data_IF_526047460447
#
_entry.id   IF_526047460447
#
_cell.length_a   1.000
_cell.length_b   1.000
_cell.length_c   1.000
_cell.angle_alpha   90.00
_cell.angle_beta   90.00
_cell.angle_gamma   90.00
#
_symmetry.space_group_name_H-M   'P 1'
#
loop_
_entity.id
_entity.type
_entity.pdbx_description
1 polymer ?
#
# COMPACT_ATOMS: atom_id res chain seq x y z
N UNK A 1 30.84 -50.19 50.79
CA UNK A 1 29.49 -49.99 50.34
C UNK A 1 29.68 -48.10 50.10
N UNK A 2 29.78 -47.31 48.78
CA UNK A 2 29.90 -46.70 48.34
C UNK A 2 29.05 -46.10 47.52
N UNK A 3 27.72 -46.04 47.04
CA UNK A 3 26.82 -45.83 46.17
C UNK A 3 26.73 -44.19 45.78
N UNK A 4 27.50 -43.53 44.49
CA UNK A 4 27.47 -42.51 44.51
C UNK A 4 26.41 -42.40 43.84
N UNK A 5 25.10 -41.39 44.09
CA UNK A 5 24.25 -40.38 43.65
C UNK A 5 24.79 -40.27 42.69
N UNK A 6 24.74 -40.62 41.00
CA UNK A 6 24.67 -39.73 40.07
C UNK A 6 23.08 -38.68 39.53
N UNK A 7 24.01 -37.43 40.33
CA UNK A 7 23.14 -36.22 40.36
C UNK A 7 22.94 -36.00 38.64
N UNK A 8 21.68 -35.90 38.24
CA UNK A 8 21.35 -35.36 37.00
C UNK A 8 21.42 -34.60 36.58
N UNK A 9 22.49 -34.61 35.30
CA UNK A 9 22.69 -33.87 34.98
C UNK A 9 21.92 -32.96 34.03
N UNK A 10 21.72 -31.36 34.57
CA UNK A 10 20.38 -30.83 34.16
C UNK A 10 20.92 -30.12 32.96
N UNK A 11 20.39 -31.01 31.50
CA UNK A 11 21.21 -30.60 30.06
C UNK A 11 20.59 -28.90 30.03
N UNK A 12 21.73 -28.08 30.30
CA UNK A 12 21.71 -26.85 30.12
C UNK A 12 21.39 -26.06 28.52
N UNK A 13 21.22 -27.29 27.98
CA UNK A 13 20.43 -26.94 26.69
C UNK A 13 19.21 -26.60 26.44
N UNK A 14 18.81 -26.40 27.53
CA UNK A 14 17.08 -25.75 27.60
C UNK A 14 16.90 -24.58 27.71
N UNK A 15 17.81 -23.43 26.90
CA UNK A 15 18.00 -22.34 27.49
C UNK A 15 16.56 -21.78 25.82
N UNK A 16 15.33 -21.31 26.38
CA UNK A 16 14.82 -21.46 25.03
C UNK A 16 15.35 -20.18 23.63
N UNK A 17 15.62 -20.88 22.49
CA UNK A 17 15.85 -20.21 21.21
C UNK A 17 15.01 -18.85 20.56
N UNK A 18 14.99 -17.72 21.73
CA UNK A 18 14.86 -16.55 21.66
C UNK A 18 15.52 -15.45 20.86
N UNK A 19 16.76 -15.93 20.47
CA UNK A 19 17.36 -15.07 19.09
C UNK A 19 16.92 -15.32 17.98
N UNK A 20 16.53 -16.67 17.89
CA UNK A 20 15.71 -17.13 16.69
C UNK A 20 14.51 -16.46 16.87
N UNK A 21 13.64 -16.35 17.62
CA UNK A 21 12.46 -15.25 17.38
C UNK A 21 12.46 -14.04 17.04
N UNK A 22 13.22 -13.49 17.71
CA UNK A 22 13.76 -12.24 17.70
C UNK A 22 14.46 -11.48 16.58
N UNK A 23 15.20 -12.76 15.74
CA UNK A 23 15.87 -12.31 14.33
C UNK A 23 14.55 -12.82 13.01
N UNK A 24 13.56 -13.41 13.62
CA UNK A 24 12.50 -13.83 12.49
C UNK A 24 11.74 -12.60 12.63
N UNK A 25 11.28 -12.32 14.03
CA UNK A 25 10.34 -11.19 14.18
C UNK A 25 10.71 -9.66 13.32
N UNK A 26 11.80 -9.19 14.10
CA UNK A 26 12.44 -8.47 13.16
C UNK A 26 12.56 -7.95 11.75
N UNK A 27 13.01 -9.50 11.14
CA UNK A 27 12.84 -9.77 9.65
C UNK A 27 11.13 -9.27 9.12
N UNK A 28 10.29 -10.10 9.40
CA UNK A 28 8.98 -9.66 9.29
C UNK A 28 8.49 -8.12 9.57
N UNK A 29 8.85 -7.48 10.84
CA UNK A 29 8.56 -6.14 10.76
C UNK A 29 9.07 -5.62 9.66
N UNK A 30 10.32 -5.91 9.60
CA UNK A 30 11.55 -5.03 8.37
C UNK A 30 10.88 -5.39 7.13
N UNK A 31 10.05 -6.67 6.98
CA UNK A 31 9.24 -6.31 5.98
C UNK A 31 8.49 -5.64 5.37
N UNK A 32 7.26 -5.67 6.87
CA UNK A 32 6.20 -4.69 6.53
C UNK A 32 6.36 -3.49 5.87
N UNK A 33 7.65 -2.57 7.22
CA UNK A 33 7.71 -1.75 6.94
C UNK A 33 8.47 -1.02 5.89
N UNK A 34 8.93 -1.87 4.81
CA UNK A 34 9.67 -1.65 3.63
C UNK A 34 8.67 -1.57 2.54
N UNK A 35 7.63 -2.73 2.36
CA UNK A 35 6.42 -2.72 2.08
C UNK A 35 6.01 -1.90 1.98
N UNK A 36 5.50 -1.40 3.56
CA UNK A 36 4.45 -0.31 2.91
C UNK A 36 5.13 1.24 2.68
N UNK A 37 6.12 1.88 2.89
CA UNK A 37 6.76 2.71 2.31
C UNK A 37 7.25 2.72 0.82
N UNK A 38 7.62 1.59 0.13
CA UNK A 38 7.63 1.12 -0.58
C UNK A 38 6.17 1.27 -1.83
N UNK A 39 5.25 0.50 -1.66
CA UNK A 39 3.95 0.94 -2.06
C UNK A 39 3.46 2.29 -1.77
N UNK A 40 3.50 3.18 -0.76
CA UNK A 40 3.27 4.18 -0.14
C UNK A 40 3.34 5.20 -1.67
N UNK A 41 4.59 4.88 -1.58
CA UNK A 41 5.41 6.25 -2.63
C UNK A 41 4.92 5.73 -4.04
N UNK A 42 5.11 4.41 -4.06
CA UNK A 42 4.34 3.98 -5.60
C UNK A 42 3.07 4.93 -5.71
N UNK A 43 1.89 4.38 -4.76
CA UNK A 43 0.86 4.75 -5.13
C UNK A 43 0.77 6.48 -5.17
N UNK A 44 1.50 7.05 -4.55
CA UNK A 44 1.18 8.45 -4.34
C UNK A 44 1.56 8.83 -5.65
N UNK A 45 2.56 8.43 -6.23
CA UNK A 45 3.23 8.77 -7.52
C UNK A 45 2.19 8.51 -8.83
N UNK A 46 1.31 6.97 -8.53
CA UNK A 46 0.53 6.65 -9.33
C UNK A 46 -0.98 7.89 -9.56
N UNK A 47 -0.78 7.85 -8.29
CA UNK A 47 -2.45 8.93 -8.01
C UNK A 47 -2.24 10.37 -8.47
N UNK A 48 -0.82 10.99 -8.38
CA UNK A 48 -0.67 12.05 -8.61
C UNK A 48 -0.52 12.37 -10.04
N UNK A 49 0.31 11.12 -11.14
CA UNK A 49 0.07 11.66 -12.38
C UNK A 49 -1.78 11.24 -13.08
N UNK A 50 -2.26 10.24 -12.44
CA UNK A 50 -3.15 10.17 -12.87
C UNK A 50 -4.59 11.21 -12.67
N UNK A 51 -4.22 12.12 -11.44
CA UNK A 51 -5.44 13.15 -11.40
C UNK A 51 -4.64 14.31 -11.89
N UNK A 52 -3.64 14.66 -12.00
CA UNK A 52 -2.42 15.19 -13.28
C UNK A 52 -3.56 15.05 -14.43
N UNK A 53 -3.52 14.42 -15.09
CA UNK A 53 -3.68 13.93 -16.07
C UNK A 53 -5.39 14.29 -16.25
N UNK A 54 -6.38 13.60 -15.57
CA UNK A 54 -7.59 13.87 -15.34
C UNK A 54 -8.35 15.10 -15.14
N UNK A 55 -7.54 15.94 -14.09
CA UNK A 55 -7.70 17.25 -13.97
C UNK A 55 -7.68 18.34 -15.24
N UNK A 56 -6.27 17.51 -15.80
CA UNK A 56 -5.99 18.75 -16.90
C UNK A 56 -6.61 18.55 -18.28
N UNK A 57 -7.16 17.10 -18.43
CA UNK A 57 -7.88 16.63 -19.39
C UNK A 57 -9.21 17.36 -19.51
N UNK A 58 -9.85 18.14 -18.59
CA UNK A 58 -11.44 18.06 -17.62
C UNK A 58 -11.21 19.70 -17.25
N UNK A 59 -10.32 20.18 -17.69
CA UNK A 59 -9.37 22.06 -17.88
C UNK A 59 -10.08 22.25 -16.32
N UNK A 60 -9.61 21.57 -15.20
CA UNK A 60 -9.72 22.45 -14.37
C UNK A 60 -8.65 23.27 -13.32
N UNK A 61 -8.66 24.60 -13.09
CA UNK A 61 -8.34 25.63 -12.49
C UNK A 61 -7.08 24.60 -11.90
N UNK A 62 -5.88 24.73 -11.72
CA UNK A 62 -4.74 24.37 -10.59
C UNK A 62 -4.58 22.63 -10.58
N UNK A 63 -4.96 22.33 -11.83
CA UNK A 63 -5.24 20.95 -11.71
C UNK A 63 -3.74 19.88 -11.05
N UNK A 64 -2.54 20.79 -11.13
CA UNK A 64 -1.61 19.69 -11.16
C UNK A 64 -1.29 20.28 -9.45
N UNK A 65 -1.53 21.34 -8.88
CA UNK A 65 -2.01 21.98 -7.48
C UNK A 65 -2.92 20.63 -6.49
N UNK A 66 -3.99 20.56 -7.56
CA UNK A 66 -4.89 19.73 -7.07
C UNK A 66 -4.49 18.33 -7.24
N UNK A 67 -3.90 17.60 -7.71
CA UNK A 67 -3.42 16.58 -8.41
C UNK A 67 -2.64 15.93 -7.15
N UNK A 68 -1.78 17.01 -6.39
CA UNK A 68 -0.44 16.94 -5.64
C UNK A 68 -1.04 16.85 -4.04
N UNK A 69 -2.22 17.78 -4.22
CA UNK A 69 -3.32 17.58 -2.59
C UNK A 69 -3.52 15.81 -2.89
N UNK A 70 -4.12 15.55 -3.72
CA UNK A 70 -5.25 14.21 -3.87
C UNK A 70 -3.98 13.53 -3.95
N UNK A 71 -3.04 13.54 -4.04
CA UNK A 71 -1.54 12.21 -4.17
C UNK A 71 -1.37 12.58 -2.69
N UNK A 72 -0.98 13.81 -2.22
CA UNK A 72 -0.71 13.71 -0.49
C UNK A 72 -1.99 13.47 0.41
N UNK A 73 -3.08 13.45 0.10
CA UNK A 73 -3.96 13.25 0.68
C UNK A 73 -3.99 11.09 1.10
N UNK A 74 -3.85 10.89 0.11
CA UNK A 74 -3.39 9.16 -0.14
C UNK A 74 -2.99 8.93 1.42
N UNK A 75 -1.57 9.70 1.96
CA UNK A 75 -1.24 9.47 3.27
C UNK A 75 -2.27 9.60 4.76
N UNK A 76 -3.48 10.29 4.54
CA UNK A 76 -4.55 10.03 5.52
C UNK A 76 -5.58 9.36 4.90
N UNK A 77 -5.47 8.27 5.70
CA UNK A 77 -6.74 6.92 5.27
C UNK A 77 -8.14 7.65 5.26
N UNK A 78 -8.93 7.67 4.62
CA UNK A 78 -10.18 8.01 4.83
C UNK A 78 -10.37 9.39 4.71
N UNK A 79 -9.91 10.35 5.54
CA UNK A 79 -10.00 11.58 5.19
C UNK A 79 -9.70 12.33 4.50
N UNK A 80 -8.70 11.95 3.80
CA UNK A 80 -7.76 12.14 2.33
C UNK A 80 -8.63 12.67 1.31
N UNK A 81 -9.76 12.02 1.13
CA UNK A 81 -10.60 12.09 -0.01
C UNK A 81 -11.40 12.91 -0.08
N UNK A 82 -12.41 13.04 1.08
CA UNK A 82 -12.94 13.92 1.76
C UNK A 82 -12.41 15.44 1.82
N UNK A 83 -11.44 15.24 2.37
CA UNK A 83 -10.80 17.09 2.56
C UNK A 83 -10.31 17.12 0.87
N UNK A 84 -9.81 16.52 -0.25
CA UNK A 84 -9.43 16.67 -1.57
C UNK A 84 -10.86 17.07 -2.71
N UNK A 85 -11.75 16.05 -2.33
CA UNK A 85 -13.29 16.56 -2.63
C UNK A 85 -13.76 17.58 -2.55
N UNK A 86 -13.86 18.17 -1.23
CA UNK A 86 -14.18 19.59 -0.58
C UNK A 86 -13.29 20.67 -1.62
N UNK A 87 -12.21 20.54 -1.69
CA UNK A 87 -11.50 21.09 -2.40
C UNK A 87 -11.75 21.27 -4.19
N UNK A 88 -11.87 20.25 -4.61
CA UNK A 88 -11.96 20.12 -5.95
C UNK A 88 -13.51 20.55 -6.08
N UNK A 89 -14.04 20.43 -4.97
CA UNK A 89 -15.72 21.05 -5.58
C UNK A 89 -15.39 22.53 -5.08
N UNK A 90 -15.12 22.87 -4.59
CA UNK A 90 -15.09 24.55 -4.37
C UNK A 90 -14.13 25.45 -5.91
N UNK A 91 -13.10 24.44 -6.14
CA UNK A 91 -12.09 25.26 -7.31
C UNK A 91 -13.46 24.82 -8.46
N UNK A 92 -13.98 23.81 -8.53
CA UNK A 92 -14.97 23.77 -9.60
C UNK A 92 -15.73 24.18 -9.95
N UNK A 93 -16.70 24.74 -8.66
CA UNK A 93 -17.50 25.31 -8.21
C UNK A 93 -17.59 26.96 -9.24
N UNK A 94 -16.24 27.58 -8.61
CA UNK A 94 -15.98 29.21 -8.43
C UNK A 94 -15.38 28.96 -9.25
N UNK A 95 -14.75 28.39 -10.38
CA UNK A 95 -14.38 28.53 -12.04
C UNK A 95 -15.45 28.81 -12.91
N UNK A 96 -15.03 29.82 -13.44
CA UNK A 96 -16.03 30.63 -14.58
C UNK A 96 -15.91 30.01 -16.04
N UNK A 97 -14.87 30.05 -16.19
CA UNK A 97 -14.49 28.89 -17.48
C UNK A 97 -14.12 27.55 -17.25
N UNK A 98 -14.94 26.91 -18.32
CA UNK A 98 -14.47 25.30 -18.34
C UNK A 98 -14.84 24.94 -19.98
N UNK A 99 -14.14 23.54 -20.03
CA UNK A 99 -13.92 23.38 -21.49
C UNK A 99 -15.41 22.95 -22.19
N UNK A 100 -16.74 22.83 -21.56
CA UNK A 100 -17.59 22.19 -21.66
C UNK A 100 -18.49 23.15 -21.75
N UNK A 101 -18.36 24.82 -21.08
CA UNK A 101 -19.55 25.30 -21.35
C UNK A 101 -20.57 24.75 -20.71
N UNK A 102 -20.35 24.66 -19.49
CA UNK A 102 -21.55 23.66 -18.58
C UNK A 102 -21.60 24.95 -17.49
N UNK A 103 -22.88 24.81 -17.10
CA UNK A 103 -23.32 25.76 -15.58
C UNK A 103 -22.26 24.80 -14.96
N UNK A 104 -21.44 26.06 -13.49
CA UNK A 104 -20.86 25.66 -12.88
C UNK A 104 -21.18 24.28 -11.64
N UNK A 105 -22.46 24.00 -11.31
CA UNK A 105 -23.08 23.37 -10.71
C UNK A 105 -23.36 21.83 -11.85
N UNK A 106 -23.30 21.88 -12.91
CA UNK A 106 -22.82 20.58 -13.34
C UNK A 106 -21.34 20.09 -13.76
N UNK A 107 -20.35 21.04 -13.87
CA UNK A 107 -19.32 21.12 -13.93
C UNK A 107 -18.30 20.29 -12.94
N UNK A 108 -18.97 20.67 -11.44
CA UNK A 108 -18.75 20.38 -10.17
C UNK A 108 -19.25 18.82 -10.33
N UNK A 109 -20.29 18.87 -10.21
CA UNK A 109 -20.64 17.60 -10.19
C UNK A 109 -19.97 16.69 -10.95
N UNK A 110 -19.89 16.71 -12.57
CA UNK A 110 -19.38 16.25 -13.26
C UNK A 110 -17.81 15.42 -12.97
N UNK A 111 -16.82 16.54 -12.40
CA UNK A 111 -15.32 16.43 -12.39
C UNK A 111 -15.79 15.70 -10.64
N UNK A 112 -16.25 15.49 -9.69
CA UNK A 112 -16.51 15.21 -8.20
C UNK A 112 -17.13 13.42 -8.90
N UNK A 113 -17.88 13.01 -9.87
CA UNK A 113 -18.63 12.35 -10.37
C UNK A 113 -17.13 11.25 -10.67
N UNK A 114 -16.79 11.57 -11.49
CA UNK A 114 -15.22 11.36 -12.22
C UNK A 114 -13.80 10.82 -11.09
N UNK A 115 -13.81 12.01 -10.65
CA UNK A 115 -12.65 12.05 -9.34
C UNK A 115 -13.10 10.95 -8.20
N UNK A 116 -14.77 10.42 -8.02
CA UNK A 116 -15.35 9.22 -7.00
C UNK A 116 -15.07 8.24 -8.14
N UNK A 117 -15.03 7.92 -9.19
CA UNK A 117 -15.19 6.45 -9.74
C UNK A 117 -14.08 6.33 -9.62
N UNK A 118 -12.91 7.33 -10.05
CA UNK A 118 -11.34 7.04 -9.85
C UNK A 118 -11.18 6.60 -8.60
N UNK A 119 -11.42 7.23 -7.67
CA UNK A 119 -10.86 6.83 -6.57
C UNK A 119 -11.78 5.46 -5.91
N UNK A 120 -13.24 5.00 -6.23
CA UNK A 120 -13.54 3.49 -5.98
C UNK A 120 -12.58 2.63 -6.67
N UNK A 121 -12.27 3.16 -7.96
CA UNK A 121 -11.21 2.20 -8.58
C UNK A 121 -9.49 1.84 -7.98
N UNK A 122 -9.44 2.79 -7.33
CA UNK A 122 -8.07 2.81 -6.57
C UNK A 122 -8.50 2.05 -5.44
N UNK A 123 -9.30 1.81 -4.48
CA UNK A 123 -9.09 1.52 -3.32
C UNK A 123 -10.36 0.16 -3.64
N UNK A 124 -10.60 0.01 -4.63
CA UNK A 124 -11.44 -1.70 -4.71
C UNK A 124 -10.42 -2.48 -5.61
N UNK A 125 -9.65 -1.93 -6.43
CA UNK A 125 -8.94 -2.63 -7.19
C UNK A 125 -7.35 -2.60 -7.08
N UNK A 126 -6.71 -1.26 -7.42
CA UNK A 126 -5.34 -1.27 -7.45
C UNK A 126 -5.09 -1.44 -5.93
N UNK A 127 -5.58 -0.46 -4.75
CA UNK A 127 -4.63 -0.54 -3.74
C UNK A 127 -4.43 -2.24 -3.39
N UNK A 128 -5.13 -2.97 -3.06
CA UNK A 128 -5.32 -4.36 -2.74
C UNK A 128 -3.94 -5.18 -3.70
N UNK A 129 -4.06 -4.78 -4.59
CA UNK A 129 -2.87 -5.54 -5.79
C UNK A 129 -1.36 -4.86 -5.38
N UNK A 130 -1.27 -3.83 -4.81
CA UNK A 130 -0.12 -3.34 -4.31
C UNK A 130 0.54 -3.33 -3.01
N UNK A 131 -0.54 -3.19 -2.05
CA UNK A 131 -0.52 -3.85 -1.00
C UNK A 131 -0.70 -5.22 -0.16
N UNK A 132 -0.95 -6.10 -1.17
CA UNK A 132 -1.30 -7.27 -1.28
C UNK A 132 -2.30 -7.93 0.11
N UNK A 133 -2.60 -9.27 -0.07
CA UNK A 133 -3.12 -9.60 0.99
C UNK A 133 -1.90 -9.45 2.46
N UNK A 134 -0.66 -8.44 2.38
CA UNK A 134 -0.13 -8.05 3.64
C UNK A 134 -0.18 -7.59 4.66
N UNK A 135 -1.46 -7.17 4.47
CA UNK A 135 -1.99 -6.33 5.97
C UNK A 135 -3.21 -7.01 5.78
N UNK A 136 -3.71 -8.28 6.42
CA UNK A 136 -4.59 -8.64 6.51
C UNK A 136 -5.77 -8.23 8.14
N UNK A 137 -5.56 -6.71 8.11
CA UNK A 137 -5.73 -6.10 9.04
C UNK A 137 -7.03 -5.36 8.98
N UNK A 138 -7.92 -5.42 9.55
CA UNK A 138 -9.64 -5.12 9.71
C UNK A 138 -9.84 -3.19 9.13
N UNK A 139 -10.01 -2.63 8.41
CA UNK A 139 -9.92 -1.32 7.96
C UNK A 139 -10.25 -0.22 9.26
N UNK A 140 -11.36 -0.84 10.19
CA UNK A 140 -11.50 0.00 11.30
C UNK A 140 -10.35 0.13 12.08
N UNK A 141 -9.74 -0.85 12.30
CA UNK A 141 -8.25 -0.93 13.17
C UNK A 141 -7.56 -0.02 12.88
N UNK A 142 -7.14 0.09 11.30
CA UNK A 142 -5.89 1.42 11.04
C UNK A 142 -6.94 2.82 11.12
N UNK A 143 -8.24 2.81 11.06
CA UNK A 143 -8.87 4.49 11.29
C UNK A 143 -8.71 4.37 13.06
N UNK A 144 -9.18 3.40 13.84
CA UNK A 144 -8.89 3.63 15.52
C UNK A 144 -7.21 4.12 15.44
N UNK A 145 -6.54 3.54 15.00
CA UNK A 145 -4.88 3.62 15.33
C UNK A 145 -4.21 5.20 14.74
N UNK A 146 -5.15 4.96 13.71
CA UNK A 146 -4.92 6.59 12.76
C UNK A 146 -5.29 7.65 13.75
N UNK A 147 -6.83 7.37 14.46
CA UNK A 147 -7.12 8.73 15.34
C UNK A 147 -6.27 8.69 16.76
N UNK A 148 -6.11 7.47 17.08
CA UNK A 148 -4.90 7.66 18.44
C UNK A 148 -3.76 7.87 17.68
N UNK A 149 -2.81 7.84 16.85
CA UNK A 149 -1.40 8.23 16.39
C UNK A 149 -1.49 9.30 16.13
N UNK A 150 -2.76 9.93 15.80
CA UNK A 150 -2.40 11.76 15.44
C UNK A 150 -2.46 12.27 16.92
N UNK A 151 -3.07 11.88 17.81
CA UNK A 151 -2.70 12.74 18.84
C UNK A 151 -1.81 12.62 19.85
N UNK A 152 -0.82 11.49 19.13
CA UNK A 152 0.35 11.17 19.90
C UNK A 152 1.70 12.05 18.96
N UNK A 153 1.60 11.74 17.63
CA UNK A 153 3.00 12.06 16.41
C UNK A 153 2.17 12.85 15.57
N UNK A 154 0.82 13.52 15.49
CA UNK A 154 0.16 14.39 14.67
C UNK A 154 0.09 13.91 13.23
N UNK A 155 0.30 14.50 12.41
CA UNK A 155 0.33 13.49 11.07
C UNK A 155 1.28 12.78 10.63
N UNK A 156 2.16 12.95 10.95
CA UNK A 156 2.85 11.70 10.79
C UNK A 156 2.76 10.38 11.36
N UNK A 157 1.74 10.19 12.44
CA UNK A 157 1.31 9.33 13.34
C UNK A 157 0.05 8.63 12.38
N UNK A 158 -1.06 9.63 11.43
CA UNK A 158 -1.73 9.17 11.02
C UNK A 158 -0.95 8.26 9.67
N UNK A 159 -0.15 8.59 9.01
CA UNK A 159 0.59 8.01 8.06
C UNK A 159 1.15 6.63 8.38
N UNK A 160 1.60 6.60 9.77
CA UNK A 160 2.68 5.02 10.45
C UNK A 160 1.43 4.44 10.60
N UNK A 161 0.16 4.56 10.65
CA UNK A 161 -1.05 3.86 11.67
C UNK A 161 -1.14 2.22 10.91
N UNK A 162 -0.92 2.44 9.55
CA UNK A 162 -1.39 0.54 9.18
C UNK A 162 -0.30 0.22 9.57
N UNK A 163 1.31 0.40 9.40
CA UNK A 163 2.45 -0.26 9.79
C UNK A 163 2.33 -0.69 11.32
N UNK A 164 1.99 0.35 11.96
CA UNK A 164 1.88 0.16 13.45
C UNK A 164 1.10 -1.38 13.77
N UNK A 165 -0.44 -0.85 13.17
CA UNK A 165 -1.30 -1.70 13.64
C UNK A 165 -0.86 -3.25 13.05
N UNK A 166 -0.31 -3.51 11.79
CA UNK A 166 0.33 -4.22 11.61
C UNK A 166 1.68 -5.00 12.55
N UNK A 167 2.34 -4.47 13.12
CA UNK A 167 3.62 -4.82 14.04
C UNK A 167 2.85 -5.15 15.59
N UNK A 168 1.97 -4.24 16.06
CA UNK A 168 0.65 -4.88 17.18
C UNK A 168 0.32 -6.17 17.02
N UNK A 169 -0.66 -6.14 15.84
CA UNK A 169 -0.95 -7.61 15.52
C UNK A 169 0.49 -8.30 15.74
N UNK A 170 1.53 -8.82 14.48
CA UNK A 170 2.08 -9.50 14.69
C UNK A 170 2.49 -10.12 16.06
N UNK A 171 3.15 -8.71 16.82
CA UNK A 171 3.58 -8.88 18.32
C UNK A 171 2.72 -9.68 19.15
N UNK A 172 1.01 -8.90 19.31
CA UNK A 172 0.54 -9.59 19.59
C UNK A 172 0.14 -11.29 19.55
N UNK A 173 0.09 -11.76 18.17
CA UNK A 173 -0.06 -12.87 18.08
C UNK A 173 1.36 -13.86 18.51
N UNK A 174 2.58 -13.23 18.40
CA UNK A 174 3.73 -13.76 19.15
C UNK A 174 3.51 -14.47 20.29
N UNK A 175 2.99 -12.97 20.88
CA UNK A 175 2.96 -13.36 22.77
C UNK A 175 1.66 -13.70 22.84
N UNK A 176 0.70 -13.76 22.89
CA UNK A 176 -0.54 -14.85 22.98
C UNK A 176 -0.30 -15.91 23.04
N UNK A 177 0.52 -16.74 21.46
CA UNK A 177 0.47 -17.91 21.37
C UNK A 177 1.66 -18.73 21.76
N UNK A 178 2.89 -17.74 22.33
CA UNK A 178 3.88 -18.07 23.57
C UNK A 178 3.77 -18.23 24.59
N UNK A 179 2.86 -17.71 24.75
CA UNK A 179 2.10 -17.63 26.68
C UNK A 179 1.06 -18.78 26.72
N UNK A 180 0.42 -19.53 25.45
CA UNK A 180 -0.12 -20.60 25.45
C UNK A 180 0.71 -21.79 25.23
N UNK A 181 2.06 -21.62 25.51
CA UNK A 181 2.75 -22.74 25.01
C UNK A 181 2.52 -23.29 23.24
N UNK A 182 1.64 -22.64 22.25
CA UNK A 182 2.01 -23.13 21.27
C UNK A 182 2.91 -22.88 20.18
N UNK A 183 3.10 -23.47 19.12
CA UNK A 183 3.67 -22.89 18.41
C UNK A 183 3.92 -21.71 17.29
N UNK A 184 4.83 -20.66 17.63
CA UNK A 184 4.36 -18.90 17.84
C UNK A 184 4.06 -18.85 16.12
N UNK A 185 4.63 -19.43 15.17
CA UNK A 185 5.09 -19.63 13.90
C UNK A 185 4.74 -21.13 13.13
N UNK A 186 3.11 -20.80 12.83
CA UNK A 186 2.55 -21.82 12.05
C UNK A 186 3.28 -22.07 10.53
N UNK A 187 3.42 -21.34 10.19
CA UNK A 187 4.44 -21.86 8.75
C UNK A 187 6.16 -22.14 9.00
N UNK A 188 6.69 -22.93 8.44
CA UNK A 188 7.98 -23.02 7.97
C UNK A 188 8.48 -22.08 7.23
N UNK A 189 9.62 -21.54 7.56
CA UNK A 189 10.55 -20.57 6.78
C UNK A 189 10.44 -21.22 5.18
N UNK A 190 9.33 -20.94 5.03
CA UNK A 190 8.98 -21.20 3.12
C UNK A 190 9.75 -19.61 3.05
N UNK A 191 10.97 -19.99 1.68
CA UNK A 191 11.18 -18.84 1.26
C UNK A 191 10.48 -17.83 0.93
N UNK A 192 10.43 -16.64 1.68
CA UNK A 192 9.67 -15.53 1.30
C UNK A 192 10.00 -14.67 0.02
N UNK A 193 9.85 -15.14 -0.88
CA UNK A 193 10.84 -14.35 -1.78
C UNK A 193 9.93 -12.91 -2.36
N UNK A 194 10.50 -12.27 -2.14
CA UNK A 194 10.20 -10.80 -2.15
C UNK A 194 8.65 -10.40 -3.13
N UNK A 195 7.83 -10.01 -2.57
CA UNK A 195 6.72 -9.93 -2.91
C UNK A 195 6.68 -9.62 -4.62
N UNK A 196 6.71 -10.53 -5.15
CA UNK A 196 6.69 -9.64 -6.67
C UNK A 196 5.67 -9.17 -7.51
N UNK A 197 5.71 -7.94 -7.16
CA UNK A 197 4.91 -6.93 -7.78
C UNK A 197 3.59 -7.30 -9.12
N UNK A 198 3.23 -7.06 -9.28
CA UNK A 198 2.37 -7.97 -10.17
C UNK A 198 2.38 -7.17 -11.84
N UNK A 199 3.05 -5.39 -11.63
CA UNK A 199 3.32 -4.77 -12.10
C UNK A 199 4.61 -5.26 -13.57
N UNK A 200 5.41 -5.71 -12.58
CA UNK A 200 6.79 -6.31 -13.34
C UNK A 200 6.72 -7.89 -14.39
N UNK A 201 5.15 -8.03 -13.68
CA UNK A 201 4.72 -9.23 -15.07
C UNK A 201 4.17 -8.64 -16.09
N UNK A 202 3.22 -8.07 -15.89
CA UNK A 202 2.69 -7.32 -17.31
C UNK A 202 3.64 -6.12 -18.03
N UNK A 203 4.71 -5.49 -17.55
CA UNK A 203 6.01 -5.09 -18.47
C UNK A 203 6.15 -5.91 -18.85
N UNK A 204 6.76 -7.51 -18.60
CA UNK A 204 7.25 -8.46 -19.19
C UNK A 204 6.63 -8.98 -20.24
N UNK A 205 5.22 -9.03 -20.35
CA UNK A 205 4.40 -9.00 -21.02
C UNK A 205 3.75 -8.17 -22.26
N UNK A 206 3.62 -6.83 -21.79
CA UNK A 206 3.50 -6.03 -22.87
C UNK A 206 4.65 -5.82 -23.59
N UNK A 207 6.01 -5.63 -23.02
CA UNK A 207 7.20 -6.57 -24.37
C UNK A 207 7.36 -7.04 -25.03
N UNK A 208 6.10 -8.66 -24.66
CA UNK A 208 6.78 -9.39 -25.31
C UNK A 208 5.13 -9.59 -27.06
N UNK A 209 4.60 -8.70 -26.36
CA UNK A 209 3.38 -8.15 -27.26
C UNK A 209 3.40 -7.20 -28.27
N UNK A 210 4.53 -6.14 -27.75
CA UNK A 210 4.91 -5.10 -28.52
C UNK A 210 5.63 -5.36 -29.82
N UNK A 211 6.61 -6.49 -29.50
CA UNK A 211 7.60 -7.22 -30.59
C UNK A 211 6.51 -8.19 -30.93
N UNK A 212 5.63 -9.06 -30.74
CA UNK A 212 4.56 -9.10 -31.77
C UNK A 212 3.73 -8.39 -32.38
N UNK A 213 3.70 -7.22 -32.25
CA UNK A 213 2.80 -6.24 -32.96
C UNK A 213 3.90 -5.72 -34.09
N UNK A 214 5.38 -5.77 -34.01
CA UNK A 214 6.40 -5.03 -34.80
C UNK A 214 6.09 -5.80 -36.35
N UNK A 215 5.71 -4.72 -37.02
CA UNK A 215 5.69 -5.50 -38.70
C UNK A 215 7.19 -5.68 -39.50
N UNK A 216 6.98 -7.14 -39.47
CA UNK A 216 8.32 -8.33 -39.87
C UNK A 216 8.95 -6.58 -41.38
N UNK A 217 9.90 -6.50 -41.10
CA UNK A 217 10.59 -5.65 -42.25
C UNK A 217 10.37 -6.79 -43.07
N UNK A 218 9.89 -6.34 -44.68
CA UNK A 218 10.08 -7.29 -45.42
C UNK A 218 11.34 -7.05 -45.77
N UNK A 219 12.55 -7.82 -46.12
CA UNK A 219 13.56 -8.17 -46.63
C UNK A 219 13.56 -7.56 -48.11
N UNK A 220 14.46 -7.20 -48.61
CA UNK A 220 14.59 -6.40 -49.79
C UNK A 220 13.88 -7.88 -51.41
N UNK A 221 12.88 -7.61 -51.98
CA UNK A 221 12.90 -8.18 -53.15
C UNK A 221 13.91 -8.21 -54.20
N UNK A 222 14.20 -9.94 -54.34
CA UNK A 222 14.96 -10.50 -55.23
C UNK A 222 14.15 -9.99 -56.41
N UNK A 223 14.69 -9.42 -57.63
CA UNK A 223 14.34 -9.11 -58.76
C UNK A 223 14.79 -9.50 -59.93
N UNK A 224 14.89 -10.80 -60.41
CA UNK A 224 14.95 -11.10 -61.81
C UNK A 224 13.90 -11.61 -62.64
#
# INVERSE_FOLDING_TARGET
>A
MAEGHKVGQINIGQIPDYDYDLRRMTRQLRIVWDSFFRGQIIIFVMVFFVYVLVYSTLGVRYSIALAALTGLAVFIPYVGIWVTSIVLVMVTLFQPDNYFGMDPWQYAALVLGITLMINFTFDNYISPRFFGRTLDIHPAAVLVAALFMANLLGVVGIFLAAPVVATIKDVGFYVFRKMLDLDPWLEPEEDQRPVEYPWFRWSKQFKTWIQKVQPRKKGPTDKK
#
